data_IF_517793011630
#
_entry.id   IF_517793011630
#
_cell.length_a   1.000
_cell.length_b   1.000
_cell.length_c   1.000
_cell.angle_alpha   90.00
_cell.angle_beta   90.00
_cell.angle_gamma   90.00
#
_symmetry.space_group_name_H-M   'P 1'
#
loop_
_entity.id
_entity.type
_entity.pdbx_description
1 polymer ?
#
# COMPACT_ATOMS: atom_id res chain seq x y z
N UNK A 1 7.34 8.12 -11.13
CA UNK A 1 6.77 8.93 -12.56
C UNK A 1 7.66 9.42 -13.16
N UNK A 2 8.44 10.19 -13.09
CA UNK A 2 9.41 10.96 -13.90
C UNK A 2 10.48 9.96 -14.81
N UNK A 3 10.75 8.86 -14.00
CA UNK A 3 11.65 7.95 -14.78
C UNK A 3 10.47 7.00 -15.45
N UNK A 4 9.39 6.99 -15.54
CA UNK A 4 8.81 6.21 -16.03
C UNK A 4 8.10 6.84 -17.07
N UNK A 5 7.77 8.19 -17.08
CA UNK A 5 8.03 8.83 -18.35
C UNK A 5 8.97 8.64 -19.34
N UNK A 6 9.89 9.48 -18.86
CA UNK A 6 11.07 9.25 -19.47
C UNK A 6 11.50 7.90 -20.58
N UNK A 7 11.20 6.67 -19.55
CA UNK A 7 11.59 5.21 -19.85
C UNK A 7 10.98 4.67 -20.92
N UNK A 8 9.73 4.99 -20.94
CA UNK A 8 8.77 4.83 -22.37
C UNK A 8 8.42 5.69 -23.08
N UNK A 9 9.25 6.81 -23.46
CA UNK A 9 9.35 8.03 -23.76
C UNK A 9 7.70 8.48 -24.44
N UNK A 10 7.41 8.76 -23.24
CA UNK A 10 5.91 9.17 -23.14
C UNK A 10 5.86 10.82 -22.91
N UNK A 11 4.99 11.57 -23.78
CA UNK A 11 5.17 13.23 -23.67
C UNK A 11 4.28 13.21 -22.44
N UNK A 12 4.69 14.11 -21.73
CA UNK A 12 3.85 14.68 -20.77
C UNK A 12 2.68 14.97 -21.05
N UNK A 13 2.21 15.45 -21.75
CA UNK A 13 0.75 15.85 -22.31
C UNK A 13 0.22 15.07 -22.43
N UNK A 14 0.87 13.93 -23.44
CA UNK A 14 0.12 12.41 -23.88
C UNK A 14 -0.91 12.07 -22.29
N UNK A 15 0.59 11.88 -21.39
CA UNK A 15 0.31 11.30 -20.20
C UNK A 15 -1.02 11.46 -19.27
N UNK A 16 -1.25 13.14 -19.14
CA UNK A 16 -1.91 13.83 -18.72
C UNK A 16 -3.25 14.16 -19.17
N UNK A 17 -3.34 14.12 -20.82
CA UNK A 17 -4.84 13.41 -21.38
C UNK A 17 -5.12 12.12 -20.65
N UNK A 18 -4.05 11.26 -21.41
CA UNK A 18 -4.88 9.88 -20.92
C UNK A 18 -5.24 9.52 -19.38
N UNK A 19 -4.80 10.61 -18.40
CA UNK A 19 -5.20 10.44 -17.03
C UNK A 19 -6.10 11.44 -16.90
N UNK A 20 -6.56 12.39 -18.05
CA UNK A 20 -7.92 13.24 -17.65
C UNK A 20 -7.72 14.10 -16.73
N UNK A 21 -6.67 14.39 -16.77
CA UNK A 21 -6.18 16.35 -15.93
C UNK A 21 -5.20 16.91 -16.86
N UNK A 22 -5.40 18.24 -16.40
CA UNK A 22 -4.12 19.51 -16.66
C UNK A 22 -2.88 18.74 -16.64
N UNK A 23 -2.07 19.38 -18.00
CA UNK A 23 -0.89 18.96 -18.22
C UNK A 23 0.10 19.95 -16.97
N UNK A 24 -0.33 20.99 -16.33
CA UNK A 24 0.33 21.55 -15.18
C UNK A 24 0.14 20.67 -13.86
N UNK A 25 -0.81 20.69 -13.77
CA UNK A 25 -1.19 19.31 -12.36
C UNK A 25 -0.19 18.53 -12.74
N UNK A 26 -0.12 17.77 -13.88
CA UNK A 26 0.70 16.59 -14.01
C UNK A 26 2.32 17.13 -13.39
N UNK A 27 2.89 18.80 -14.06
CA UNK A 27 3.76 19.00 -13.89
C UNK A 27 4.65 19.39 -12.45
N UNK A 28 3.02 19.37 -11.37
CA UNK A 28 3.30 19.81 -9.97
C UNK A 28 3.22 18.71 -9.56
N UNK A 29 2.75 17.39 -9.63
CA UNK A 29 3.10 16.13 -9.21
C UNK A 29 4.23 15.61 -9.33
N UNK A 30 4.48 15.74 -11.22
CA UNK A 30 6.05 15.30 -11.14
C UNK A 30 7.14 16.20 -10.55
N UNK A 31 7.12 17.31 -9.81
CA UNK A 31 7.79 17.89 -9.05
C UNK A 31 7.88 17.76 -7.61
N UNK A 32 7.04 16.91 -7.60
CA UNK A 32 6.81 16.96 -6.32
C UNK A 32 6.01 17.99 -5.28
N UNK A 33 5.80 19.16 -6.20
CA UNK A 33 4.89 20.36 -5.74
C UNK A 33 3.50 20.12 -4.80
N UNK A 34 2.73 18.75 -5.51
CA UNK A 34 1.76 18.80 -4.69
C UNK A 34 1.62 17.00 -4.69
N UNK A 35 0.89 16.56 -3.91
CA UNK A 35 0.11 15.24 -4.13
C UNK A 35 -0.71 14.68 -4.84
N UNK A 36 -0.93 14.03 -5.53
CA UNK A 36 -2.22 14.05 -6.35
C UNK A 36 -3.12 12.97 -5.12
N UNK A 37 -4.73 12.77 -5.66
CA UNK A 37 -5.77 12.36 -4.81
C UNK A 37 -5.48 10.69 -5.10
N UNK A 38 -6.11 10.19 -4.11
CA UNK A 38 -5.89 8.67 -3.94
C UNK A 38 -6.66 8.02 -4.88
N UNK A 39 -7.49 8.57 -5.79
CA UNK A 39 -8.46 8.22 -7.08
C UNK A 39 -7.54 8.06 -8.35
N UNK A 40 -5.97 9.29 -8.38
CA UNK A 40 -5.47 9.92 -9.18
C UNK A 40 -4.46 8.69 -8.93
N UNK A 41 -3.77 8.87 -7.85
CA UNK A 41 -2.87 8.19 -7.61
C UNK A 41 -2.90 6.17 -8.32
N UNK A 42 -3.93 5.67 -7.74
CA UNK A 42 -4.81 4.44 -8.67
C UNK A 42 -4.84 4.30 -9.53
N UNK A 43 -5.23 5.68 -10.56
CA UNK A 43 -5.55 5.95 -11.89
C UNK A 43 -3.79 5.64 -12.83
N UNK A 44 -3.04 5.91 -11.91
CA UNK A 44 -1.56 6.12 -12.49
C UNK A 44 -0.72 4.98 -11.99
N UNK A 45 -1.15 4.36 -11.10
CA UNK A 45 -0.39 2.88 -11.07
C UNK A 45 -1.24 2.32 -11.76
N UNK A 46 -2.08 1.81 -12.17
CA UNK A 46 -2.88 1.17 -12.87
C UNK A 46 -2.38 1.58 -14.87
N UNK A 47 -2.19 2.81 -14.92
CA UNK A 47 -1.97 3.32 -16.54
C UNK A 47 -0.46 3.20 -16.13
N UNK A 48 0.43 3.03 -15.45
CA UNK A 48 1.79 2.67 -15.16
C UNK A 48 2.19 0.98 -14.85
N UNK A 49 1.14 0.36 -14.99
CA UNK A 49 0.84 -1.29 -14.89
C UNK A 49 2.15 -1.53 -13.43
N UNK A 50 2.03 -0.49 -12.60
CA UNK A 50 2.62 -0.90 -10.78
C UNK A 50 3.85 -0.44 -11.16
N UNK A 51 4.80 0.13 -12.49
CA UNK A 51 6.03 0.99 -12.27
C UNK A 51 5.84 2.36 -11.48
N UNK A 52 4.79 2.75 -11.51
CA UNK A 52 4.68 3.60 -10.35
C UNK A 52 3.56 3.66 -9.22
N UNK A 53 4.22 3.01 -8.14
CA UNK A 53 2.90 3.17 -7.19
C UNK A 53 2.28 4.41 -6.35
N UNK A 54 1.01 3.43 -5.64
CA UNK A 54 0.72 5.03 -4.66
C UNK A 54 0.87 5.16 -3.62
N UNK A 55 2.48 4.24 -3.07
CA UNK A 55 2.86 4.63 -1.86
C UNK A 55 3.97 5.67 -2.60
N UNK A 56 4.39 5.26 -3.56
CA UNK A 56 5.99 6.31 -4.28
C UNK A 56 4.85 7.43 -4.64
N UNK A 57 3.68 8.18 -4.59
CA UNK A 57 3.05 9.36 -4.72
C UNK A 57 2.29 9.90 -3.73
N UNK A 58 2.32 9.58 -2.97
CA UNK A 58 1.70 10.22 -2.02
C UNK A 58 2.58 10.05 -0.72
N UNK A 59 3.74 9.38 -0.80
CA UNK A 59 4.69 9.42 0.78
C UNK A 59 3.91 8.71 1.58
N UNK A 60 3.60 7.45 1.22
CA UNK A 60 3.18 6.99 2.92
C UNK A 60 4.11 6.25 3.44
N UNK A 61 5.01 6.56 3.20
CA UNK A 61 6.54 5.87 4.00
C UNK A 61 6.86 6.80 5.01
N UNK A 62 6.29 8.15 4.69
CA UNK A 62 7.37 9.62 6.06
C UNK A 62 6.37 8.99 7.25
N UNK A 63 4.59 8.90 7.24
CA UNK A 63 3.71 8.80 8.61
C UNK A 63 4.02 7.39 8.65
N UNK A 64 4.97 6.19 8.53
CA UNK A 64 4.83 5.04 9.15
C UNK A 64 6.30 5.31 10.27
N UNK A 65 6.90 6.14 9.70
CA UNK A 65 8.46 6.58 10.73
C UNK A 65 8.10 7.62 12.08
N UNK A 66 6.84 7.92 11.59
CA UNK A 66 5.93 9.31 12.90
C UNK A 66 5.97 7.94 14.36
N UNK A 67 6.55 7.73 15.43
CA UNK A 67 6.24 7.24 16.94
C UNK A 67 4.78 7.42 17.11
N UNK A 68 4.54 8.39 16.71
CA UNK A 68 2.73 9.36 17.34
C UNK A 68 1.93 8.56 16.61
N UNK A 69 2.14 8.06 15.48
CA UNK A 69 1.03 7.57 14.77
C UNK A 69 1.13 5.81 15.35
N UNK A 70 2.07 5.31 15.22
CA UNK A 70 2.26 3.92 15.58
C UNK A 70 1.11 3.74 17.22
N UNK A 71 1.84 4.91 18.24
CA UNK A 71 0.98 5.10 19.32
C UNK A 71 -0.47 4.85 19.29
N UNK A 72 -1.31 5.91 18.59
CA UNK A 72 -2.36 6.26 18.44
C UNK A 72 -3.44 4.85 18.08
N UNK A 73 -2.64 3.83 16.97
CA UNK A 73 -3.03 2.69 15.95
C UNK A 73 -2.94 1.19 16.75
N UNK A 74 -2.18 1.60 17.49
CA UNK A 74 -1.47 0.26 18.35
C UNK A 74 -2.36 -0.84 18.77
N UNK A 75 -3.14 -0.11 19.45
CA UNK A 75 -4.52 -0.22 20.31
C UNK A 75 -5.59 -1.45 19.13
N UNK A 76 -5.45 -0.37 18.57
CA UNK A 76 -6.51 -1.38 17.02
C UNK A 76 -5.51 -2.39 16.08
N UNK A 77 -4.37 -1.71 15.87
CA UNK A 77 -3.55 -3.31 15.13
C UNK A 77 -3.39 -4.50 16.36
N UNK A 78 -3.54 -4.11 17.70
CA UNK A 78 -3.58 -5.46 18.85
C UNK A 78 -4.78 -6.23 18.42
N UNK A 79 -5.59 -5.64 18.47
CA UNK A 79 -7.28 -6.08 18.32
C UNK A 79 -7.36 -7.28 17.04
N UNK A 80 -7.04 -6.59 15.80
CA UNK A 80 -6.64 -7.05 14.68
C UNK A 80 -5.84 -8.00 14.70
N UNK A 81 -5.01 -8.65 15.67
CA UNK A 81 -3.82 -9.41 15.29
C UNK A 81 -4.06 -10.64 16.22
N UNK A 82 -4.98 -10.31 17.22
CA UNK A 82 -5.54 -11.19 18.02
C UNK A 82 -6.59 -12.06 17.44
N UNK A 83 -7.68 -11.28 17.10
CA UNK A 83 -8.37 -11.85 16.53
C UNK A 83 -8.28 -12.38 15.29
N UNK A 84 -6.85 -12.58 14.60
CA UNK A 84 -6.65 -13.49 13.46
C UNK A 84 -5.93 -14.57 14.32
N UNK A 85 -5.52 -14.57 15.21
CA UNK A 85 -4.12 -15.51 16.38
C UNK A 85 -5.38 -16.84 17.28
N UNK A 86 -6.09 -16.06 17.37
CA UNK A 86 -7.14 -17.30 18.14
C UNK A 86 -7.49 -18.29 17.62
N UNK A 87 -8.42 -18.22 16.19
CA UNK A 87 -8.47 -19.41 15.42
C UNK A 87 -7.33 -20.11 15.29
N UNK A 88 -5.88 -20.03 15.25
CA UNK A 88 -5.03 -20.48 14.61
C UNK A 88 -4.27 -21.45 15.85
N UNK A 89 -5.01 -20.79 17.29
CA UNK A 89 -4.36 -20.64 18.89
C UNK A 89 -5.02 -21.94 18.72
N UNK A 90 -6.40 -22.18 18.76
CA UNK A 90 -7.76 -23.49 18.24
C UNK A 90 -7.61 -24.36 17.50
N UNK A 91 -6.87 -24.31 16.80
CA UNK A 91 -6.24 -25.14 15.78
C UNK A 91 -5.20 -26.46 16.26
N UNK A 92 -4.07 -25.53 16.62
CA UNK A 92 -3.03 -25.83 17.33
C UNK A 92 -3.05 -26.93 18.60
N UNK A 93 -3.84 -26.33 19.50
CA UNK A 93 -4.27 -27.07 20.64
C UNK A 93 -5.36 -28.14 20.06
N UNK A 94 -6.08 -28.36 18.87
CA UNK A 94 -6.67 -28.88 18.49
C UNK A 94 -6.06 -30.35 17.84
N UNK A 95 -4.61 -29.83 17.45
CA UNK A 95 -3.47 -31.15 16.87
C UNK A 95 -2.58 -31.44 18.04
N UNK A 96 -2.77 -30.61 18.54
CA UNK A 96 -1.43 -31.44 19.55
C UNK A 96 -2.70 -32.19 20.55
N UNK A 97 -3.86 -32.00 21.05
CA UNK A 97 -5.09 -33.29 21.35
C UNK A 97 -5.13 -34.63 20.92
N UNK A 98 -4.34 -33.91 19.61
CA UNK A 98 -4.61 -35.25 18.48
C UNK A 98 -3.55 -36.09 18.47
N UNK A 99 -2.53 -35.26 18.59
CA UNK A 99 -0.85 -35.84 18.51
C UNK A 99 -0.78 -36.71 20.00
N UNK A 100 -1.33 -36.44 21.48
CA UNK A 100 -1.25 -37.15 22.61
C UNK A 100 -2.19 -38.23 22.34
N UNK A 101 -3.54 -38.07 21.64
CA UNK A 101 -3.92 -39.36 21.29
C UNK A 101 -3.75 -40.77 20.45
N UNK A 102 -2.81 -40.12 19.63
CA UNK A 102 -1.68 -40.85 19.02
C UNK A 102 -0.60 -41.88 19.59
N UNK A 103 -0.08 -40.48 20.17
CA UNK A 103 1.08 -40.59 21.27
C UNK A 103 0.60 -42.11 22.62
N UNK A 104 -0.82 -42.04 22.71
CA UNK A 104 -1.05 -42.90 24.05
C UNK A 104 -2.04 -43.95 23.48
N UNK A 105 -1.73 -44.26 22.02
CA UNK A 105 -2.54 -45.75 21.92
C UNK A 105 -1.09 -46.73 20.88
#
# INVERSE_FOLDING_TARGET
MKTFLFKHNIPVKKCAADLGISTSYLYQILKKERKPSLALAIKIEKYSKGEVTISSLLDVHEDLEDPDFLNEHQSFIERMVEKKLEPLRQQLQNIDKRLKKIESS
#
